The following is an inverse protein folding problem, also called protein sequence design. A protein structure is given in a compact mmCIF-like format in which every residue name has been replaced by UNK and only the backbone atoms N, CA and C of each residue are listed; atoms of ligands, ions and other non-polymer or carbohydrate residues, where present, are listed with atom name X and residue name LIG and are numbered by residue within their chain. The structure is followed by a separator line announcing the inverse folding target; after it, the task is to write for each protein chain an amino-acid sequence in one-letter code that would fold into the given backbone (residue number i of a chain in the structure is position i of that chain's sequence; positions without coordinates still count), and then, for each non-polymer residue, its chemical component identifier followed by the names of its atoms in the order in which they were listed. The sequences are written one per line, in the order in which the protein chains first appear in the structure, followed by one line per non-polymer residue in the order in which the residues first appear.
data_IF_329703068878
#
_entry.id   IF_329703068878
#
_cell.length_a   1.000
_cell.length_b   1.000
_cell.length_c   1.000
_cell.angle_alpha   90.00
_cell.angle_beta   90.00
_cell.angle_gamma   90.00
#
_symmetry.space_group_name_H-M   'P 1'
#
loop_
_entity.id
_entity.type
_entity.pdbx_description
1 polymer ?
#
# COMPACT_ATOMS: atom_id res chain seq x y z
N UNK A 1 -37.35 5.36 7.61
CA UNK A 1 -36.32 4.57 6.91
C UNK A 1 -35.45 4.53 8.35
N UNK A 2 -34.77 4.19 8.87
CA UNK A 2 -33.43 3.97 9.82
C UNK A 2 -32.83 5.21 9.22
N UNK A 3 -32.34 6.41 10.22
CA UNK A 3 -31.51 7.53 9.87
C UNK A 3 -30.37 7.21 10.46
N UNK A 4 -29.18 6.44 10.12
CA UNK A 4 -27.58 6.20 10.84
C UNK A 4 -26.91 7.67 10.62
N UNK A 5 -25.82 7.64 11.51
CA UNK A 5 -25.22 8.95 11.80
C UNK A 5 -23.96 9.11 10.41
N UNK A 6 -23.22 7.25 10.29
CA UNK A 6 -22.52 7.61 9.43
C UNK A 6 -22.79 6.35 8.57
N UNK A 7 -22.91 6.29 7.13
CA UNK A 7 -22.13 5.32 6.69
C UNK A 7 -21.18 5.33 6.16
N UNK A 8 -20.40 3.80 6.09
CA UNK A 8 -19.48 3.41 5.30
C UNK A 8 -19.27 2.43 4.11
N UNK A 9 -19.09 2.87 3.23
CA UNK A 9 -18.94 1.96 2.11
C UNK A 9 -17.39 1.33 2.20
N UNK A 10 -16.80 0.34 2.61
CA UNK A 10 -16.06 -0.47 2.52
C UNK A 10 -15.39 -1.17 3.12
N UNK A 11 -15.11 -2.28 3.39
CA UNK A 11 -14.93 -3.03 4.87
C UNK A 11 -13.11 -3.37 4.67
N UNK A 12 -12.54 -2.73 4.16
CA UNK A 12 -10.55 -2.49 4.47
C UNK A 12 -10.58 -2.01 6.08
N UNK A 13 -8.88 -2.17 5.94
CA UNK A 13 -9.19 -1.05 7.49
C UNK A 13 -9.30 -0.15 7.89
N UNK A 14 -9.50 0.77 6.72
CA UNK A 14 -9.96 2.21 6.84
C UNK A 14 -10.99 2.21 8.25
N UNK A 15 -11.83 1.31 6.90
CA UNK A 15 -13.50 1.53 7.08
C UNK A 15 -13.29 0.64 8.20
N UNK A 16 -13.66 -0.41 8.53
CA UNK A 16 -13.50 -1.29 9.80
C UNK A 16 -13.10 -0.55 11.05
N UNK A 17 -11.91 0.27 10.92
CA UNK A 17 -11.25 1.12 12.10
C UNK A 17 -12.04 2.13 12.32
N UNK A 18 -12.66 2.90 11.20
CA UNK A 18 -14.16 4.08 11.24
C UNK A 18 -14.66 4.19 12.05
N UNK A 19 -15.24 2.73 11.71
CA UNK A 19 -16.42 2.32 12.42
C UNK A 19 -16.11 1.90 14.24
N UNK A 20 -15.40 1.23 14.38
CA UNK A 20 -14.91 0.70 15.67
C UNK A 20 -14.77 2.14 16.62
N UNK A 21 -13.79 3.23 15.94
CA UNK A 21 -13.73 4.30 16.27
C UNK A 21 -15.30 5.11 16.55
N UNK A 22 -16.00 5.20 15.74
CA UNK A 22 -17.25 5.84 15.60
C UNK A 22 -18.39 5.31 17.00
N UNK A 23 -18.00 4.04 16.80
CA UNK A 23 -19.50 2.77 17.83
C UNK A 23 -18.68 3.60 19.01
N UNK A 24 -16.99 3.80 19.42
CA UNK A 24 -17.19 3.83 20.79
C UNK A 24 -16.73 5.54 21.72
N UNK A 25 -17.49 6.66 20.20
CA UNK A 25 -18.41 7.94 20.66
C UNK A 25 -19.62 7.76 20.76
N UNK A 26 -20.52 6.69 20.38
CA UNK A 26 -21.86 6.50 20.72
C UNK A 26 -22.43 6.31 19.31
N UNK A 27 -21.92 6.56 18.00
CA UNK A 27 -22.52 6.91 16.90
C UNK A 27 -23.09 5.62 16.55
N UNK A 28 -23.79 6.12 15.68
CA UNK A 28 -24.79 5.00 15.03
C UNK A 28 -24.27 4.43 13.60
N UNK A 29 -23.67 3.47 13.32
CA UNK A 29 -22.49 3.28 12.26
C UNK A 29 -23.21 2.17 11.37
N UNK A 30 -23.05 2.21 9.82
CA UNK A 30 -23.89 1.54 9.28
C UNK A 30 -22.47 0.74 8.02
N UNK A 31 -21.82 -0.51 8.25
CA UNK A 31 -20.97 -0.77 6.96
C UNK A 31 -21.19 -1.51 5.62
N UNK A 32 -21.08 -0.89 4.64
CA UNK A 32 -21.37 -1.78 3.20
C UNK A 32 -20.53 -2.52 2.81
N UNK A 33 -20.17 -3.44 3.14
CA UNK A 33 -19.33 -4.14 2.02
C UNK A 33 -19.32 -5.03 1.07
N UNK A 34 -18.93 -5.05 -0.03
CA UNK A 34 -19.46 -6.00 -1.63
C UNK A 34 -19.03 -7.43 -1.32
N UNK A 35 -17.81 -7.72 -0.71
CA UNK A 35 -17.44 -8.94 -0.34
C UNK A 35 -18.46 -9.37 0.50
N UNK A 36 -18.71 -11.33 0.05
CA UNK A 36 -19.33 -12.02 1.16
C UNK A 36 -18.75 -12.17 1.98
N UNK A 37 -17.42 -12.32 2.12
CA UNK A 37 -16.37 -12.72 2.99
C UNK A 37 -15.11 -12.02 2.73
N UNK A 38 -14.61 -10.98 3.82
CA UNK A 38 -13.84 -10.26 3.60
C UNK A 38 -11.84 -10.78 4.44
N UNK A 39 -12.30 -11.90 4.95
CA UNK A 39 -11.09 -13.07 5.17
C UNK A 39 -10.82 -13.37 3.95
N UNK A 40 -11.65 -13.79 2.36
CA UNK A 40 -11.43 -13.99 1.30
C UNK A 40 -10.58 -13.35 -0.04
N UNK A 41 -9.15 -13.00 0.46
CA UNK A 41 -8.19 -12.48 -0.01
C UNK A 41 -8.18 -12.27 -1.57
N UNK A 42 -9.45 -11.61 -2.05
CA UNK A 42 -9.54 -11.43 -3.37
C UNK A 42 -8.89 -10.48 -4.68
N UNK A 43 -7.94 -9.39 -4.06
CA UNK A 43 -6.98 -8.56 -4.35
C UNK A 43 -5.55 -8.59 -3.59
N UNK A 44 -4.49 -8.85 -4.08
CA UNK A 44 -3.18 -8.95 -4.12
C UNK A 44 -3.06 -7.77 -2.94
N UNK A 45 -2.09 -8.44 -1.82
CA UNK A 45 -1.85 -6.56 -1.19
C UNK A 45 -0.15 -7.83 -0.60
N UNK A 46 0.62 -6.79 -0.49
CA UNK A 46 2.16 -7.38 0.10
C UNK A 46 2.24 -7.97 1.69
N UNK A 47 0.96 -7.07 2.05
CA UNK A 47 1.19 -7.92 3.72
C UNK A 47 2.53 -7.67 4.49
N UNK A 48 2.44 -5.93 4.89
CA UNK A 48 3.22 -5.41 5.51
C UNK A 48 2.84 -4.32 6.25
N UNK A 49 3.92 -4.89 7.78
CA UNK A 49 3.42 -3.81 8.58
C UNK A 49 5.04 -3.44 8.86
N UNK A 50 5.22 -2.20 8.65
CA UNK A 50 6.24 -0.94 8.45
C UNK A 50 6.64 -0.44 9.46
N UNK A 51 7.66 -0.65 10.16
CA UNK A 51 8.12 0.08 11.60
C UNK A 51 8.63 1.08 11.47
N UNK A 52 9.36 1.41 10.38
CA UNK A 52 9.88 2.79 10.28
C UNK A 52 9.07 4.21 10.31
N UNK A 53 9.73 5.28 10.67
CA UNK A 53 9.16 6.77 10.99
C UNK A 53 8.14 6.51 9.21
N UNK A 54 7.16 6.99 9.41
CA UNK A 54 6.18 7.45 8.32
C UNK A 54 5.50 8.44 9.11
N UNK A 55 4.59 9.19 8.28
CA UNK A 55 3.40 9.56 8.12
C UNK A 55 3.50 10.91 9.43
N UNK A 56 4.14 11.87 9.01
CA UNK A 56 4.48 12.82 10.21
C UNK A 56 5.31 12.43 11.30
N UNK A 57 6.34 11.66 11.24
CA UNK A 57 6.97 11.08 12.78
C UNK A 57 6.05 9.83 13.28
N UNK A 58 5.06 9.06 12.80
CA UNK A 58 4.51 7.93 13.21
C UNK A 58 5.34 7.11 13.28
N UNK A 59 5.85 5.94 13.81
CA UNK A 59 6.19 5.33 14.10
C UNK A 59 5.20 4.06 14.50
N UNK A 60 5.41 2.86 14.13
CA UNK A 60 4.28 1.41 14.34
C UNK A 60 5.57 0.54 15.79
N UNK A 61 5.24 -0.12 16.52
CA UNK A 61 5.68 -0.93 17.24
C UNK A 61 4.75 -2.19 17.40
N UNK A 62 5.34 -3.23 17.10
CA UNK A 62 4.72 -4.62 17.42
C UNK A 62 5.37 -5.44 18.70
N UNK A 63 4.24 -5.09 19.32
CA UNK A 63 4.55 -6.62 20.91
C UNK A 63 4.22 -7.94 20.21
N UNK A 64 5.26 -8.56 19.79
CA UNK A 64 4.98 -10.17 19.81
C UNK A 64 4.87 -10.82 21.02
N UNK A 65 4.12 -11.90 20.91
CA UNK A 65 3.15 -12.48 21.94
C UNK A 65 4.23 -13.51 22.21
N UNK A 66 5.49 -14.13 21.21
CA UNK A 66 5.76 -15.15 21.46
C UNK A 66 7.62 -14.97 20.92
N UNK A 67 8.60 -15.68 21.24
CA UNK A 67 9.46 -15.65 20.25
C UNK A 67 9.88 -16.57 18.93
N UNK A 68 10.63 -16.29 18.01
CA UNK A 68 10.46 -16.48 16.70
C UNK A 68 10.65 -18.34 16.99
N UNK A 69 10.03 -19.23 16.14
CA UNK A 69 9.93 -20.54 15.53
C UNK A 69 11.07 -20.61 15.22
N UNK A 70 11.69 -22.40 15.04
CA UNK A 70 12.64 -22.76 14.29
C UNK A 70 12.96 -22.55 13.37
N UNK A 71 11.45 -21.80 12.15
CA UNK A 71 11.73 -21.36 10.71
C UNK A 71 12.05 -19.87 11.08
N UNK A 72 12.10 -18.88 12.27
CA UNK A 72 11.96 -17.92 11.84
C UNK A 72 10.58 -16.68 11.93
N UNK A 73 9.76 -17.82 12.74
CA UNK A 73 8.49 -16.85 12.14
C UNK A 73 7.96 -16.88 13.57
N UNK A 74 7.24 -15.92 13.52
CA UNK A 74 6.38 -15.76 14.81
C UNK A 74 4.89 -16.53 15.12
N UNK A 75 4.99 -17.97 15.87
CA UNK A 75 3.73 -18.87 15.40
C UNK A 75 2.40 -18.70 14.99
N UNK A 76 1.43 -19.77 14.37
CA UNK A 76 0.04 -18.99 14.32
C UNK A 76 -0.53 -19.09 15.65
N UNK A 77 -1.82 -18.16 15.71
CA UNK A 77 -2.52 -18.08 16.92
C UNK A 77 -1.96 -17.21 18.24
N UNK A 78 -0.61 -16.51 17.95
CA UNK A 78 0.11 -15.95 18.80
C UNK A 78 -0.38 -14.66 18.72
N UNK A 79 -0.90 -13.80 20.09
CA UNK A 79 -1.62 -12.60 20.42
C UNK A 79 -0.31 -11.57 20.17
N UNK A 80 -0.80 -10.65 19.38
CA UNK A 80 0.36 -9.32 18.73
C UNK A 80 -0.65 -8.19 19.25
N UNK A 81 0.60 -7.37 19.12
CA UNK A 81 -0.41 -5.96 19.57
C UNK A 81 0.66 -4.68 18.92
N UNK A 82 -0.69 -4.07 18.13
CA UNK A 82 0.04 -3.81 17.25
C UNK A 82 -0.40 -1.87 17.30
N UNK A 83 0.69 -0.88 17.41
CA UNK A 83 0.31 0.17 18.57
C UNK A 83 1.02 1.28 17.20
N UNK A 84 0.53 2.71 16.49
CA UNK A 84 1.00 3.86 16.67
C UNK A 84 1.32 4.78 17.55
N UNK A 85 2.84 4.77 17.93
CA UNK A 85 3.23 5.72 18.99
C UNK A 85 2.70 7.23 18.62
N UNK A 86 2.76 7.77 17.66
CA UNK A 86 2.32 8.88 17.51
C UNK A 86 0.68 9.58 17.63
N UNK A 87 -0.27 8.39 16.65
CA UNK A 87 -1.59 8.30 16.93
C UNK A 87 -2.47 7.97 17.95
N UNK A 88 -1.44 7.39 18.92
CA UNK A 88 -1.82 6.61 19.91
C UNK A 88 -3.18 5.25 19.77
N UNK A 89 -3.52 5.09 18.52
CA UNK A 89 -4.18 3.29 18.20
C UNK A 89 -3.36 2.66 18.52
N UNK A 90 -3.90 1.10 19.05
CA UNK A 90 -3.79 -0.15 19.08
C UNK A 90 -4.93 -0.66 18.16
N UNK A 91 -3.70 -2.10 17.80
CA UNK A 91 -4.79 -3.16 18.03
C UNK A 91 -4.19 -4.67 17.72
N UNK A 92 -4.86 -5.51 18.24
CA UNK A 92 -4.57 -6.64 18.60
C UNK A 92 -4.45 -7.98 16.81
N UNK A 93 -3.80 -8.19 16.19
CA UNK A 93 -3.58 -9.16 16.23
C UNK A 93 -3.32 -10.83 16.30
N UNK A 94 -3.92 -11.83 16.13
CA UNK A 94 -3.82 -12.81 16.82
C UNK A 94 -3.48 -13.77 15.41
N UNK A 95 -2.14 -14.08 14.94
CA UNK A 95 -1.74 -14.47 13.95
C UNK A 95 0.20 -14.06 13.43
N UNK A 96 0.22 -15.19 12.56
CA UNK A 96 1.68 -15.27 12.73
C UNK A 96 2.34 -13.75 11.95
N UNK A 97 3.86 -14.01 12.57
CA UNK A 97 4.39 -12.81 11.65
C UNK A 97 5.84 -13.27 11.27
N UNK A 98 6.23 -12.51 9.86
CA UNK A 98 7.76 -13.18 9.12
C UNK A 98 8.68 -11.81 9.58
N UNK A 99 9.76 -11.49 9.88
CA UNK A 99 10.65 -10.38 9.79
C UNK A 99 11.02 -10.09 8.71
N UNK A 100 11.16 -8.86 8.22
CA UNK A 100 11.64 -8.32 7.04
C UNK A 100 13.14 -7.64 7.59
N UNK A 101 14.48 -8.06 7.11
CA UNK A 101 15.28 -7.20 8.06
C UNK A 101 16.84 -6.37 6.93
N UNK A 102 16.37 -7.20 5.95
CA UNK A 102 17.26 -6.67 4.58
C UNK A 102 16.64 -6.68 3.48
N UNK A 103 16.65 -5.46 2.48
CA UNK A 103 16.00 -5.37 1.27
C UNK A 103 17.31 -4.99 0.28
N UNK A 104 17.06 -5.55 -0.64
CA UNK A 104 17.72 -5.35 -1.87
C UNK A 104 17.79 -4.93 -2.91
N UNK A 105 17.89 -4.41 -4.14
CA UNK A 105 17.52 -3.75 -5.69
C UNK A 105 19.03 -4.32 -5.87
N UNK A 106 18.62 -5.33 -6.85
CA UNK A 106 19.78 -6.26 -7.86
C UNK A 106 19.93 -5.40 -9.16
N UNK A 107 20.85 -4.91 -9.64
CA UNK A 107 21.12 -4.65 -10.82
C UNK A 107 20.83 -5.43 -12.05
N UNK A 108 21.21 -5.32 -13.51
CA UNK A 108 20.80 -6.54 -14.32
C UNK A 108 22.24 -7.42 -13.92
N UNK A 109 22.14 -8.80 -14.28
CA UNK A 109 22.59 -9.96 -13.86
C UNK A 109 23.01 -10.31 -12.74
N UNK A 110 22.38 -9.32 -11.44
CA UNK A 110 22.79 -9.86 -10.35
C UNK A 110 24.13 -8.69 -9.91
N UNK A 111 24.99 -7.78 -10.90
CA UNK A 111 26.27 -7.92 -10.57
C UNK A 111 26.26 -6.65 -9.20
N UNK A 112 25.35 -6.04 -9.02
CA UNK A 112 25.61 -4.89 -8.18
C UNK A 112 23.96 -4.95 -7.73
N UNK A 113 24.11 -4.15 -5.88
CA UNK A 113 22.99 -4.26 -5.62
C UNK A 113 22.88 -2.49 -4.82
N UNK A 114 21.91 -2.84 -3.79
CA UNK A 114 21.11 -1.25 -3.10
C UNK A 114 21.07 -2.37 -2.05
N UNK A 115 21.88 -2.00 -0.93
CA UNK A 115 21.22 -3.06 0.26
C UNK A 115 20.93 -1.95 1.63
N UNK A 116 19.64 -2.04 1.93
CA UNK A 116 18.75 -1.58 2.79
C UNK A 116 18.97 -2.51 4.42
N UNK A 117 19.25 -2.20 5.58
CA UNK A 117 19.04 -2.92 6.72
C UNK A 117 19.37 -1.74 7.92
N UNK A 118 18.57 -2.01 9.29
CA UNK A 118 18.98 -2.00 10.05
C UNK A 118 20.50 -2.13 10.98
N UNK A 119 21.34 -1.58 11.50
CA UNK A 119 22.49 -1.98 11.86
C UNK A 119 22.47 -3.08 13.12
N UNK A 120 21.53 -3.06 13.81
CA UNK A 120 21.31 -4.12 14.70
C UNK A 120 20.70 -5.27 14.23
N UNK A 121 19.88 -5.31 13.03
CA UNK A 121 19.10 -6.35 12.09
C UNK A 121 18.04 -6.39 12.82
N UNK A 122 17.17 -5.81 13.58
CA UNK A 122 15.94 -5.69 13.93
C UNK A 122 15.22 -5.56 12.87
N UNK A 123 14.47 -6.18 12.35
CA UNK A 123 12.92 -6.15 11.38
C UNK A 123 12.41 -4.38 11.12
N UNK A 124 13.07 -4.41 10.31
CA UNK A 124 12.27 -2.50 9.60
C UNK A 124 10.63 -2.81 9.12
N UNK A 125 9.91 -4.36 9.01
CA UNK A 125 8.70 -4.53 8.63
C UNK A 125 8.79 -5.70 9.24
N UNK A 126 6.82 -6.03 9.16
CA UNK A 126 6.18 -7.47 9.85
C UNK A 126 5.70 -8.06 8.24
N UNK A 127 5.89 -8.47 8.24
CA UNK A 127 4.57 -9.84 6.79
C UNK A 127 3.71 -10.35 7.73
N UNK A 128 2.36 -9.92 7.75
CA UNK A 128 1.28 -10.63 8.71
C UNK A 128 -0.01 -11.50 7.62
N UNK A 129 -0.79 -12.08 8.14
CA UNK A 129 -2.17 -12.45 7.47
C UNK A 129 -3.01 -11.22 7.60
N UNK A 130 -3.32 -10.38 6.13
CA UNK A 130 -4.45 -9.40 6.13
C UNK A 130 -5.88 -10.13 6.64
N UNK A 131 -6.34 -11.40 5.71
CA UNK A 131 -7.34 -11.87 5.81
C UNK A 131 -7.51 -12.46 7.68
N UNK A 132 -6.65 -12.71 8.32
CA UNK A 132 -7.16 -12.62 9.46
C UNK A 132 -7.18 -11.59 10.48
N UNK A 133 -6.63 -10.37 10.59
CA UNK A 133 -6.45 -9.40 10.45
C UNK A 133 -7.56 -8.73 10.22
N UNK A 134 -7.79 -8.73 9.18
CA UNK A 134 -9.54 -7.85 8.72
C UNK A 134 -10.41 -8.99 9.41
N UNK A 135 -10.71 -10.12 9.65
CA UNK A 135 -11.79 -10.90 10.52
C UNK A 135 -11.39 -10.22 11.76
N UNK A 136 -10.31 -9.75 12.47
CA UNK A 136 -10.52 -9.48 13.73
C UNK A 136 -10.79 -8.49 13.79
N UNK A 137 -10.89 -7.21 12.84
CA UNK A 137 -11.49 -5.87 13.23
C UNK A 137 -12.69 -6.02 12.80
N UNK A 138 -13.46 -7.20 11.90
CA UNK A 138 -14.49 -7.25 12.08
C UNK A 138 -15.26 -7.88 12.81
N UNK A 139 -14.45 -8.88 13.54
CA UNK A 139 -15.07 -9.29 14.87
C UNK A 139 -15.42 -8.33 15.95
N UNK A 140 -15.02 -6.89 16.45
CA UNK A 140 -15.11 -6.16 17.14
C UNK A 140 -16.05 -5.58 16.62
N UNK A 141 -16.20 -5.07 15.45
CA UNK A 141 -17.53 -4.13 14.56
C UNK A 141 -18.77 -4.93 14.81
N UNK A 142 -18.87 -6.30 15.03
CA UNK A 142 -19.93 -7.14 15.31
C UNK A 142 -20.28 -6.99 16.81
N UNK A 143 -19.06 -6.85 17.47
CA UNK A 143 -19.18 -7.31 19.08
C UNK A 143 -19.62 -5.66 19.55
N UNK A 144 -19.17 -4.76 19.19
CA UNK A 144 -19.59 -2.96 19.35
C UNK A 144 -21.48 -3.15 18.81
N UNK A 145 -21.67 -4.48 18.08
CA UNK A 145 -23.04 -4.04 17.34
C UNK A 145 -23.42 -3.14 16.33
N UNK A 146 -22.57 -2.85 15.75
CA UNK A 146 -22.32 -2.09 14.15
C UNK A 146 -22.81 -2.93 13.11
N UNK A 147 -24.11 -2.41 12.49
CA UNK A 147 -24.67 -3.22 11.55
C UNK A 147 -23.68 -3.26 10.34
N UNK A 148 -23.75 -4.25 10.05
CA UNK A 148 -22.49 -4.82 8.80
C UNK A 148 -23.48 -5.48 7.79
N UNK A 149 -23.29 -4.55 6.56
CA UNK A 149 -24.10 -5.41 5.49
C UNK A 149 -22.94 -5.96 4.30
N UNK A 150 -22.58 -7.36 4.29
CA UNK A 150 -22.12 -8.07 3.47
C UNK A 150 -22.73 -8.32 1.82
N UNK A 151 -22.08 -8.49 0.90
CA UNK A 151 -22.47 -8.99 -0.42
C UNK A 151 -23.86 -7.75 -0.93
N UNK A 152 -23.28 -6.44 -0.85
CA UNK A 152 -23.96 -5.43 -0.91
C UNK A 152 -22.75 -4.52 -1.53
N UNK A 153 -23.14 -3.69 -2.90
CA UNK A 153 -22.63 -2.89 -3.73
C UNK A 153 -23.19 -1.69 -3.77
N UNK A 154 -22.94 -0.36 -2.91
CA UNK A 154 -22.92 0.70 -2.49
C UNK A 154 -22.77 1.66 -4.38
N UNK A 155 -23.24 1.51 -5.31
CA UNK A 155 -23.93 1.53 -6.61
C UNK A 155 -23.72 3.27 -6.99
N UNK A 156 -24.45 3.81 -6.41
CA UNK A 156 -24.35 5.70 -6.62
C UNK A 156 -24.84 6.01 -4.98
N UNK A 157 -23.97 7.35 -4.79
CA UNK A 157 -24.54 8.07 -3.43
C UNK A 157 -24.95 9.62 -4.43
N UNK A 158 -25.83 10.20 -3.66
CA UNK A 158 -25.81 11.88 -3.52
C UNK A 158 -26.44 12.44 -2.64
N UNK A 159 -25.20 13.33 -2.25
CA UNK A 159 -25.03 14.43 -0.95
C UNK A 159 -26.13 15.30 -1.30
N UNK A 160 -27.11 15.44 -0.52
CA UNK A 160 -28.30 16.08 -0.59
C UNK A 160 -28.42 17.27 0.24
N UNK A 161 -27.17 17.60 0.49
CA UNK A 161 -26.68 18.68 1.32
C UNK A 161 -27.04 18.71 2.66
N UNK A 162 -26.41 20.32 3.74
CA UNK A 162 -26.39 20.40 5.12
C UNK A 162 -27.20 19.25 6.18
N UNK A 163 -28.07 19.41 6.58
CA UNK A 163 -28.85 18.30 7.76
C UNK A 163 -29.47 17.19 6.68
N UNK A 164 -30.20 17.70 5.31
CA UNK A 164 -30.41 16.17 4.60
C UNK A 164 -29.54 14.95 4.45
N UNK A 165 -28.01 15.20 4.62
CA UNK A 165 -27.42 13.94 4.97
C UNK A 165 -27.11 13.48 3.29
N UNK A 166 -27.16 12.17 3.13
CA UNK A 166 -26.23 11.31 1.97
C UNK A 166 -28.07 10.59 1.72
N UNK A 167 -28.39 10.65 0.52
CA UNK A 167 -28.52 9.27 -0.18
C UNK A 167 -27.41 7.79 -0.65
N UNK A 168 -28.00 6.70 0.23
CA UNK A 168 -26.99 5.68 -0.22
C UNK A 168 -27.91 4.88 -1.52
N UNK A 169 -27.53 4.49 -2.98
CA UNK A 169 -28.29 3.28 -3.37
C UNK A 169 -27.55 1.97 -3.59
N UNK A 170 -27.80 1.39 -2.81
CA UNK A 170 -27.34 -0.16 -2.91
C UNK A 170 -28.32 -1.24 -3.55
N UNK A 171 -27.62 -2.43 -4.19
CA UNK A 171 -27.78 -3.96 -4.64
C UNK A 171 -27.18 -4.99 -3.43
N UNK A 172 -27.46 -5.79 -3.10
CA UNK A 172 -27.51 -7.26 -2.05
C UNK A 172 -28.40 -8.11 -3.42
N UNK A 173 -27.54 -9.29 -3.20
CA UNK A 173 -28.24 -10.22 -4.36
C UNK A 173 -29.44 -10.10 -5.55
N UNK A 174 -29.23 -8.75 -6.21
CA UNK A 174 -29.83 -8.24 -7.41
C UNK A 174 -31.18 -7.49 -6.56
N UNK A 175 -31.54 -7.60 -5.35
CA UNK A 175 -32.48 -6.54 -4.96
C UNK A 175 -32.06 -5.14 -4.53
N UNK A 176 -32.42 -4.64 -5.07
CA UNK A 176 -32.19 -2.99 -5.22
C UNK A 176 -32.88 -2.14 -3.62
N UNK A 177 -32.28 -1.68 -2.99
CA UNK A 177 -32.74 -0.80 -2.16
C UNK A 177 -31.73 0.58 -1.89
N UNK A 178 -32.52 1.51 -0.75
CA UNK A 178 -31.85 2.99 -0.37
C UNK A 178 -31.61 2.95 1.05
N UNK A 179 -30.77 3.73 1.49
CA UNK A 179 -30.56 4.25 2.65
C UNK A 179 -30.27 5.52 2.98
N UNK A 180 -30.36 5.91 4.17
CA UNK A 180 -29.93 7.31 4.56
C UNK A 180 -28.88 7.62 5.34
N UNK A 181 -27.79 8.75 5.33
CA UNK A 181 -27.00 8.86 6.47
C UNK A 181 -27.06 10.29 6.78
N UNK A 182 -26.55 10.98 8.37
CA UNK A 182 -26.54 12.22 7.84
C UNK A 182 -24.60 12.58 7.10
N UNK A 183 -23.86 11.53 7.43
CA UNK A 183 -22.44 11.39 6.67
C UNK A 183 -21.94 10.41 5.70
N UNK A 184 -21.14 10.15 5.02
CA UNK A 184 -20.69 9.50 4.56
C UNK A 184 -19.03 8.81 4.15
N UNK A 185 -19.00 7.91 4.65
CA UNK A 185 -17.42 7.83 4.11
C UNK A 185 -16.69 6.43 3.21
N UNK A 186 -16.48 7.04 2.57
CA UNK A 186 -15.93 6.07 1.42
C UNK A 186 -14.54 5.59 1.41
N UNK A 187 -14.67 4.55 1.63
CA UNK A 187 -13.66 3.36 2.20
C UNK A 187 -13.31 2.44 1.16
N UNK A 188 -14.00 2.67 -0.21
CA UNK A 188 -13.40 0.87 -0.87
C UNK A 188 -12.32 1.22 -1.43
N UNK A 189 -11.15 2.01 -0.88
CA UNK A 189 -10.12 1.60 -1.61
C UNK A 189 -9.45 1.73 -3.14
N UNK A 190 -8.60 1.63 -3.72
CA UNK A 190 -8.86 2.10 -4.99
C UNK A 190 -9.42 2.03 -5.94
N UNK A 191 -10.59 1.13 -5.91
CA UNK A 191 -12.12 1.22 -7.07
C UNK A 191 -12.71 2.66 -6.49
N UNK A 192 -12.35 3.63 -5.50
CA UNK A 192 -13.08 5.04 -5.56
C UNK A 192 -14.54 4.98 -5.89
N UNK A 193 -15.02 4.04 -6.05
CA UNK A 193 -16.36 3.59 -6.84
C UNK A 193 -17.69 4.74 -6.79
N UNK A 194 -17.61 4.94 -4.94
CA UNK A 194 -18.52 6.10 -4.87
C UNK A 194 -18.29 7.66 -4.43
N UNK A 195 -16.83 7.87 -4.67
CA UNK A 195 -16.19 9.02 -5.12
C UNK A 195 -16.85 9.66 -6.83
N UNK A 196 -16.78 8.89 -7.31
CA UNK A 196 -16.49 8.65 -8.79
C UNK A 196 -18.09 9.32 -8.92
N UNK A 197 -18.94 8.37 -8.47
CA UNK A 197 -20.25 8.93 -8.81
C UNK A 197 -20.36 10.43 -8.08
N UNK A 198 -19.70 10.94 -7.49
CA UNK A 198 -20.12 12.09 -6.68
C UNK A 198 -18.89 13.19 -7.60
N UNK A 199 -18.49 12.88 -8.46
CA UNK A 199 -17.46 13.86 -9.32
C UNK A 199 -16.34 13.76 -8.54
N UNK A 200 -15.95 13.56 -7.33
CA UNK A 200 -14.98 14.21 -6.80
C UNK A 200 -13.44 13.44 -7.34
N UNK A 201 -13.61 12.78 -8.52
CA UNK A 201 -12.32 12.24 -9.17
C UNK A 201 -12.30 12.93 -10.24
N UNK A 202 -12.97 14.35 -10.63
CA UNK A 202 -12.73 15.03 -11.61
C UNK A 202 -11.70 15.76 -11.67
N UNK A 203 -11.11 16.19 -12.69
CA UNK A 203 -10.06 16.96 -12.44
C UNK A 203 -8.68 16.38 -11.83
N UNK A 204 -8.77 15.49 -11.12
CA UNK A 204 -7.62 14.26 -10.64
C UNK A 204 -6.55 14.00 -12.20
N UNK A 205 -5.81 13.91 -12.02
CA UNK A 205 -4.48 13.73 -12.68
C UNK A 205 -4.29 11.99 -12.74
N UNK A 206 -4.74 11.42 -14.05
CA UNK A 206 -4.85 9.96 -14.02
C UNK A 206 -3.19 9.37 -14.50
N UNK A 207 -2.32 8.88 -13.44
CA UNK A 207 -1.13 8.39 -14.51
C UNK A 207 -1.19 7.18 -15.26
N UNK A 208 -1.37 5.98 -14.02
CA UNK A 208 -1.42 5.21 -15.18
C UNK A 208 -2.74 3.90 -14.39
N UNK A 209 -2.57 2.63 -15.42
CA UNK A 209 -2.95 1.82 -14.43
C UNK A 209 -2.12 0.94 -14.41
N UNK A 210 -1.91 -0.09 -13.36
CA UNK A 210 -0.53 -1.09 -13.17
C UNK A 210 -1.89 -2.69 -13.10
N UNK A 211 -0.87 -3.94 -13.81
CA UNK A 211 -1.24 -5.02 -13.22
C UNK A 211 -0.16 -5.63 -12.13
N UNK A 212 -1.15 -5.78 -11.47
CA UNK A 212 -0.21 -6.95 -10.27
C UNK A 212 -0.24 -8.44 -10.58
N UNK A 213 0.40 -9.13 -10.70
CA UNK A 213 0.28 -10.72 -10.09
C UNK A 213 1.16 -11.11 -9.52
N UNK A 214 0.93 -11.83 -8.39
CA UNK A 214 1.19 -12.38 -7.72
C UNK A 214 1.09 -14.05 -7.44
N UNK A 215 2.27 -14.87 -6.99
CA UNK A 215 2.59 -15.97 -7.02
C UNK A 215 3.12 -16.85 -5.84
N UNK A 216 2.92 -17.24 -4.92
CA UNK A 216 3.01 -17.32 -3.78
C UNK A 216 3.79 -18.76 -4.19
N UNK A 217 5.16 -19.12 -4.18
CA UNK A 217 5.96 -20.53 -4.68
C UNK A 217 6.89 -21.30 -3.75
N UNK A 218 6.49 -22.66 -3.91
CA UNK A 218 7.18 -23.18 -2.96
C UNK A 218 8.64 -24.00 -4.10
N UNK A 219 9.37 -24.05 -3.30
CA UNK A 219 10.98 -24.78 -3.69
C UNK A 219 11.64 -23.28 -4.33
N UNK A 220 11.24 -22.41 -4.16
CA UNK A 220 12.31 -21.45 -4.68
C UNK A 220 13.71 -21.76 -4.09
N UNK A 221 14.78 -21.79 -4.78
CA UNK A 221 16.46 -22.04 -4.33
C UNK A 221 17.14 -20.84 -3.57
N UNK A 222 17.96 -20.08 -3.20
CA UNK A 222 18.59 -19.22 -2.69
C UNK A 222 17.64 -18.03 -2.47
N UNK A 223 16.70 -18.27 -1.99
CA UNK A 223 15.86 -17.41 -1.58
C UNK A 223 15.92 -17.23 -0.17
N UNK A 224 15.99 -16.18 0.52
CA UNK A 224 16.15 -15.87 1.77
C UNK A 224 14.55 -15.36 2.75
N UNK A 225 14.01 -16.40 3.36
CA UNK A 225 12.59 -15.34 3.83
C UNK A 225 12.61 -14.28 4.83
N UNK A 226 13.53 -13.67 5.10
CA UNK A 226 13.78 -11.99 5.84
C UNK A 226 14.17 -11.83 4.75
N UNK A 227 14.32 -11.38 3.10
CA UNK A 227 14.43 -10.60 2.48
C UNK A 227 13.66 -10.09 1.75
N UNK A 228 13.53 -9.08 0.82
CA UNK A 228 12.76 -8.19 0.18
C UNK A 228 13.53 -7.77 -1.40
N UNK A 229 13.86 -8.42 -2.34
CA UNK A 229 14.19 -8.47 -3.55
C UNK A 229 13.26 -7.76 -4.42
N UNK A 230 14.35 -6.49 -4.97
CA UNK A 230 13.34 -6.08 -6.39
C UNK A 230 14.87 -6.42 -7.25
N UNK A 231 14.77 -6.71 -8.65
CA UNK A 231 15.44 -6.92 -9.91
C UNK A 231 15.21 -5.84 -10.83
N UNK A 232 16.36 -5.07 -11.21
CA UNK A 232 16.63 -3.65 -11.67
C UNK A 232 16.93 -3.71 -13.04
N UNK A 233 16.30 -4.03 -14.41
CA UNK A 233 16.76 -4.24 -15.71
C UNK A 233 16.04 -5.27 -16.49
N UNK A 234 16.04 -4.12 -17.76
CA UNK A 234 15.24 -4.83 -18.92
C UNK A 234 15.40 -6.61 -19.04
N UNK A 235 16.62 -6.90 -18.85
CA UNK A 235 16.89 -8.61 -18.86
C UNK A 235 15.85 -9.25 -17.56
N UNK A 236 15.07 -8.95 -16.93
CA UNK A 236 14.24 -9.32 -15.71
C UNK A 236 12.57 -9.27 -16.54
N UNK A 237 12.72 -8.63 -18.15
CA UNK A 237 11.56 -8.51 -18.43
C UNK A 237 10.19 -7.62 -18.92
N UNK A 238 10.42 -6.73 -17.77
CA UNK A 238 9.77 -5.67 -17.28
C UNK A 238 10.44 -4.07 -17.16
N UNK A 239 9.51 -3.40 -17.39
CA UNK A 239 10.20 -1.84 -17.10
C UNK A 239 9.45 -1.90 -15.73
N UNK A 240 9.12 -2.71 -15.36
CA UNK A 240 8.76 -2.40 -13.60
C UNK A 240 9.79 -4.00 -12.74
N UNK A 241 10.14 -2.99 -12.08
CA UNK A 241 11.30 -4.38 -11.25
C UNK A 241 10.13 -5.64 -10.76
N UNK A 242 10.63 -6.68 -10.89
CA UNK A 242 9.84 -8.19 -10.30
C UNK A 242 10.30 -7.97 -8.84
N UNK A 243 9.59 -7.89 -8.26
CA UNK A 243 9.80 -8.04 -6.56
C UNK A 243 9.42 -9.89 -6.18
N UNK A 244 10.38 -10.01 -5.13
CA UNK A 244 10.23 -11.25 -4.31
C UNK A 244 10.75 -10.87 -2.94
N UNK A 245 9.91 -11.54 -2.06
CA UNK A 245 9.72 -11.37 -0.42
C UNK A 245 8.92 -12.67 -0.41
N UNK A 246 9.11 -12.93 1.40
CA UNK A 246 8.10 -13.64 2.14
C UNK A 246 6.75 -13.93 1.68
N UNK A 247 6.92 -15.79 1.08
CA UNK A 247 5.36 -16.00 1.06
C UNK A 247 4.57 -15.46 2.39
N UNK A 248 3.09 -15.83 2.01
CA UNK A 248 2.20 -15.79 2.90
C UNK A 248 2.64 -15.69 4.86
N UNK A 249 2.43 -15.01 5.46
CA UNK A 249 2.83 -15.29 6.92
C UNK A 249 1.70 -16.87 7.23
N UNK A 250 2.55 -17.71 7.43
CA UNK A 250 2.51 -19.12 8.31
C UNK A 250 3.00 -19.85 6.79
N UNK A 251 3.41 -19.44 5.86
CA UNK A 251 4.05 -20.37 4.72
C UNK A 251 5.46 -19.68 4.60
N UNK A 252 6.08 -19.63 5.22
CA UNK A 252 7.43 -19.38 5.54
C UNK A 252 8.57 -19.13 4.41
N UNK A 253 8.42 -20.56 4.06
CA UNK A 253 9.37 -21.40 2.93
C UNK A 253 9.11 -21.37 1.45
N UNK A 254 7.81 -20.45 1.57
CA UNK A 254 7.09 -19.76 0.57
C UNK A 254 8.21 -18.56 -0.34
N UNK A 255 8.35 -18.31 -1.57
CA UNK A 255 8.28 -16.82 -2.18
C UNK A 255 7.16 -16.09 -2.55
N UNK A 256 7.35 -15.13 -2.38
CA UNK A 256 6.11 -14.16 -3.15
C UNK A 256 6.83 -13.24 -4.18
N UNK A 257 6.51 -14.04 -5.42
CA UNK A 257 6.95 -13.41 -6.72
C UNK A 257 5.93 -12.66 -7.08
N UNK A 258 6.35 -11.32 -7.21
CA UNK A 258 4.93 -10.21 -7.54
C UNK A 258 5.61 -9.10 -9.06
N UNK A 259 5.22 -9.43 -9.55
CA UNK A 259 5.16 -8.90 -11.33
C UNK A 259 3.71 -7.80 -11.35
N UNK A 260 4.80 -6.67 -11.84
CA UNK A 260 4.38 -5.30 -12.38
C UNK A 260 3.90 -5.12 -13.83
N UNK A 261 3.25 -4.92 -14.33
CA UNK A 261 3.06 -4.67 -16.12
C UNK A 261 1.92 -3.54 -16.40
N UNK A 262 2.20 -2.99 -17.22
CA UNK A 262 1.46 -2.59 -17.97
C UNK A 262 -0.17 -3.52 -18.32
N UNK A 263 -1.07 -3.39 -18.15
CA UNK A 263 -2.40 -4.32 -18.55
C UNK A 263 -2.57 -5.31 -19.93
N UNK A 264 -1.82 -4.28 -20.65
CA UNK A 264 -1.45 -4.31 -22.31
C UNK A 264 -0.26 -5.38 -22.44
N UNK A 265 0.34 -5.26 -21.70
CA UNK A 265 1.60 -6.49 -21.49
C UNK A 265 1.14 -7.49 -20.35
N UNK A 266 0.71 -8.69 -21.27
CA UNK A 266 0.38 -10.08 -21.12
C UNK A 266 1.21 -10.26 -19.41
N UNK A 267 0.79 -10.69 -18.47
CA UNK A 267 1.68 -10.89 -17.18
C UNK A 267 2.11 -12.08 -16.81
N UNK A 268 1.55 -13.06 -17.73
CA UNK A 268 1.65 -14.35 -17.98
C UNK A 268 3.00 -14.67 -18.97
N UNK A 269 3.25 -13.72 -19.65
CA UNK A 269 4.49 -13.63 -20.46
C UNK A 269 5.57 -13.05 -19.74
N UNK A 270 5.73 -12.15 -18.49
CA UNK A 270 6.52 -11.44 -17.55
C UNK A 270 6.80 -12.82 -16.90
N UNK A 271 5.90 -13.80 -16.32
CA UNK A 271 6.59 -14.71 -15.12
C UNK A 271 7.02 -15.52 -16.33
N UNK A 272 6.93 -16.03 -17.51
CA UNK A 272 7.49 -17.46 -17.82
C UNK A 272 9.13 -16.53 -18.59
N UNK A 273 9.02 -14.81 -18.72
CA UNK A 273 10.36 -14.37 -18.91
C UNK A 273 11.32 -14.78 -17.11
N UNK A 274 10.70 -14.45 -16.31
CA UNK A 274 11.48 -14.00 -15.30
C UNK A 274 11.68 -15.32 -14.70
N UNK A 275 10.98 -16.34 -14.45
CA UNK A 275 11.66 -17.76 -13.95
C UNK A 275 12.36 -18.79 -14.89
N UNK A 276 12.29 -18.22 -16.37
CA UNK A 276 12.83 -19.68 -17.15
C UNK A 276 13.91 -18.96 -17.88
N UNK A 277 14.19 -17.76 -18.05
CA UNK A 277 14.93 -17.00 -18.98
C UNK A 277 15.58 -15.84 -18.55
N UNK A 278 15.16 -15.35 -17.25
CA UNK A 278 16.05 -14.36 -16.73
C UNK A 278 17.37 -14.47 -15.86
N UNK A 279 18.50 -14.01 -15.56
CA UNK A 279 19.72 -14.38 -14.86
C UNK A 279 18.97 -15.53 -13.40
N UNK A 280 17.98 -15.14 -13.15
CA UNK A 280 17.46 -15.70 -11.94
C UNK A 280 16.77 -17.17 -12.04
N UNK A 281 16.73 -17.43 -13.40
CA UNK A 281 15.83 -18.42 -14.11
C UNK A 281 16.27 -19.59 -12.99
N UNK A 282 17.65 -19.93 -12.41
CA UNK A 282 18.09 -21.32 -11.60
C UNK A 282 17.23 -21.16 -10.72
N UNK A 283 16.90 -20.16 -9.52
CA UNK A 283 15.81 -19.81 -8.47
C UNK A 283 15.21 -21.07 -8.82
N UNK A 284 13.94 -20.99 -9.55
CA UNK A 284 12.96 -21.47 -10.21
C UNK A 284 13.00 -23.26 -10.87
N UNK A 285 13.65 -23.64 -10.97
CA UNK A 285 14.25 -24.92 -11.49
C UNK A 285 12.96 -26.18 -11.05
N UNK A 286 12.47 -25.86 -9.41
CA UNK A 286 11.92 -26.97 -8.87
C UNK A 286 10.87 -25.98 -8.10
N UNK A 287 10.74 -24.39 -8.64
CA UNK A 287 9.36 -24.06 -8.22
C UNK A 287 8.00 -24.59 -8.19
N UNK A 288 7.10 -24.84 -7.48
CA UNK A 288 5.85 -24.50 -7.52
C UNK A 288 4.75 -23.41 -7.22
N UNK A 289 4.16 -23.09 -8.22
CA UNK A 289 2.64 -21.85 -7.58
C UNK A 289 1.91 -22.62 -7.13
N UNK A 290 1.42 -22.55 -5.55
CA UNK A 290 1.00 -22.72 -4.15
C UNK A 290 -0.14 -21.83 -4.95
N UNK A 291 -0.16 -20.42 -4.96
CA UNK A 291 -1.38 -19.70 -5.00
C UNK A 291 -0.80 -18.83 -6.57
N UNK A 292 -1.90 -17.81 -6.56
CA UNK A 292 -1.69 -16.56 -7.72
C UNK A 292 -2.76 -16.24 -7.22
N UNK A 293 -2.37 -14.76 -7.38
CA UNK A 293 -3.05 -13.23 -6.60
C UNK A 293 -3.34 -12.54 -7.91
N UNK A 294 -4.00 -11.47 -7.98
CA UNK A 294 -3.86 -10.27 -9.35
C UNK A 294 -4.34 -9.27 -8.11
N UNK A 295 -4.35 -8.09 -8.76
CA UNK A 295 -4.66 -6.72 -8.72
C UNK A 295 -4.39 -5.43 -9.38
N UNK A 296 -5.16 -4.93 -9.74
CA UNK A 296 -5.27 -3.60 -10.65
C UNK A 296 -5.14 -2.30 -9.62
N UNK A 297 -4.31 -1.73 -10.18
CA UNK A 297 -3.77 -0.52 -9.50
C UNK A 297 -4.19 0.57 -10.29
N UNK A 298 -4.76 1.33 -9.98
CA UNK A 298 -4.91 2.98 -10.52
C UNK A 298 -4.12 3.89 -9.52
N UNK A 299 -3.47 4.80 -10.45
CA UNK A 299 -2.21 5.90 -9.86
C UNK A 299 -2.79 6.72 -10.12
N UNK A 300 -4.03 7.73 -9.04
CA UNK A 300 -4.09 9.35 -8.95
C UNK A 300 -3.78 10.01 -8.94
N UNK A 301 -3.51 11.43 -9.02
CA UNK A 301 -2.56 12.32 -8.02
C UNK A 301 -3.67 12.29 -7.14
N UNK A 302 -3.21 11.91 -5.63
CA UNK A 302 -4.23 12.19 -4.37
C UNK A 302 -4.90 13.44 -4.35
N UNK A 303 -6.17 13.22 -3.89
CA UNK A 303 -6.79 13.82 -3.86
C UNK A 303 -6.16 15.33 -2.45
N UNK A 304 -6.27 16.47 -2.98
CA UNK A 304 -5.70 17.70 -2.36
C UNK A 304 -6.73 17.52 -0.92
N UNK A 305 -8.15 17.93 -1.37
CA UNK A 305 -9.30 18.06 -0.42
C UNK A 305 -10.26 16.85 -0.62
N UNK A 306 -9.80 15.73 0.07
CA UNK A 306 -10.90 14.45 0.42
C UNK A 306 -12.40 14.45 0.79
N UNK A 307 -12.54 15.74 0.79
CA UNK A 307 -14.35 15.24 1.13
C UNK A 307 -14.77 16.38 0.30
N UNK A 308 -16.36 16.62 0.46
CA UNK A 308 -17.54 17.71 -0.78
C UNK A 308 -18.58 17.18 -0.04
N UNK A 309 -19.36 17.80 0.53
CA UNK A 309 -20.21 18.34 1.31
C UNK A 309 -20.32 17.31 2.76
N UNK A 310 -21.10 16.25 2.83
CA UNK A 310 -21.63 15.47 3.69
C UNK A 310 -21.04 14.15 3.22
N UNK A 311 -19.31 14.07 2.66
CA UNK A 311 -18.96 12.73 1.92
C UNK A 311 -17.11 12.81 2.08
N UNK A 312 -16.77 11.99 3.21
CA UNK A 312 -15.54 11.67 3.53
C UNK A 312 -14.94 10.76 2.52
N UNK A 313 -13.82 10.85 2.12
CA UNK A 313 -13.03 9.73 1.31
C UNK A 313 -11.58 9.88 2.04
N UNK A 314 -11.75 8.40 2.45
CA UNK A 314 -9.86 8.16 3.18
C UNK A 314 -9.23 6.45 2.92
N UNK A 315 -8.13 6.89 2.88
CA UNK A 315 -7.25 5.74 2.73
C UNK A 315 -6.72 5.67 1.28
N UNK A 316 -7.08 4.12 0.65
CA UNK A 316 -6.45 4.31 -1.08
C UNK A 316 -7.19 4.90 -2.45
N UNK A 317 -8.38 5.30 -1.60
CA UNK A 317 -9.47 6.29 -2.44
C UNK A 317 -9.38 7.40 -3.18
N UNK A 318 -8.45 8.14 -1.88
CA UNK A 318 -8.24 9.28 -1.52
C UNK A 318 -6.72 9.50 -2.52
N UNK A 319 -5.97 8.49 -2.27
CA UNK A 319 -4.52 8.58 -2.60
C UNK A 319 -4.15 8.05 -3.60
N UNK A 320 -2.49 8.74 -3.75
CA UNK A 320 -1.62 8.38 -5.19
C UNK A 320 -1.24 6.54 -4.44
N UNK A 321 -2.11 5.82 -5.40
CA UNK A 321 -1.50 4.49 -5.08
C UNK A 321 -2.30 3.98 -4.13
N UNK A 322 -1.03 3.71 -2.94
CA UNK A 322 -1.85 3.86 -1.60
C UNK A 322 -1.62 4.02 -0.08
N UNK A 323 -2.42 3.93 0.50
CA UNK A 323 -1.45 4.69 1.92
C UNK A 323 -1.04 3.40 2.82
N UNK A 324 -1.04 2.30 2.92
CA UNK A 324 -0.45 1.41 3.51
C UNK A 324 -1.60 0.66 4.77
N UNK A 325 -1.57 -0.12 5.35
CA UNK A 325 -2.20 -0.78 6.09
C UNK A 325 -1.76 0.43 7.58
N UNK A 326 -0.92 0.67 8.14
CA UNK A 326 -0.82 1.63 9.36
C UNK A 326 -1.75 2.89 8.95
N UNK A 327 -1.15 3.77 7.48
CA UNK A 327 -1.97 4.96 6.89
C UNK A 327 -3.51 4.79 7.02
N UNK A 328 -4.14 3.46 6.95
CA UNK A 328 -5.21 3.68 6.20
C UNK A 328 -5.93 3.54 7.57
N UNK A 329 -5.33 2.47 8.90
CA UNK A 329 -6.29 2.88 10.31
C UNK A 329 -5.97 4.24 10.61
N UNK A 330 -4.71 4.85 10.20
CA UNK A 330 -4.64 6.59 10.82
C UNK A 330 -5.79 7.24 10.20
N UNK A 331 -6.10 7.04 8.60
CA UNK A 331 -7.10 7.53 8.39
C UNK A 331 -8.39 7.57 8.52
N UNK A 332 -8.61 6.11 9.51
CA UNK A 332 -9.86 5.74 9.66
C UNK A 332 -10.12 6.68 11.19
N UNK A 333 -8.92 6.29 12.06
CA UNK A 333 -9.26 7.13 13.01
C UNK A 333 -9.57 8.61 12.92
N UNK A 334 -8.52 9.55 12.40
CA UNK A 334 -8.86 10.97 11.73
C UNK A 334 -10.07 11.52 11.53
N UNK A 335 -10.74 9.84 10.64
CA UNK A 335 -11.60 10.14 10.34
C UNK A 335 -13.38 10.06 11.01
N UNK A 336 -12.82 9.36 12.24
CA UNK A 336 -13.81 9.23 13.23
C UNK A 336 -14.13 10.66 14.14
N UNK A 337 -12.87 11.44 14.00
CA UNK A 337 -12.51 12.65 14.73
C UNK A 337 -13.09 14.01 14.09
N UNK A 338 -12.88 13.41 12.82
CA UNK A 338 -13.72 14.67 11.83
C UNK A 338 -14.96 14.53 12.10
N UNK A 339 -15.68 13.51 11.87
CA UNK A 339 -17.15 13.18 12.05
C UNK A 339 -18.18 13.64 12.82
N UNK A 340 -17.59 13.29 14.27
CA UNK A 340 -17.68 14.09 15.43
C UNK A 340 -18.13 15.34 15.48
N UNK A 341 -17.07 16.09 15.19
CA UNK A 341 -17.07 17.37 14.92
C UNK A 341 -17.96 18.18 14.06
N UNK A 342 -17.89 17.25 12.57
CA UNK A 342 -18.85 17.67 11.50
C UNK A 342 -20.28 17.44 12.55
N UNK A 343 -20.75 16.24 12.98
CA UNK A 343 -22.03 15.90 13.69
C UNK A 343 -22.63 17.19 14.63
N UNK A 344 -21.46 17.58 15.30
CA UNK A 344 -21.62 18.96 16.12
C UNK A 344 -21.64 20.36 15.09
N UNK A 345 -21.88 20.39 14.16
CA UNK A 345 -21.52 21.92 13.52
C UNK A 345 -20.50 22.47 13.63
N UNK A 346 -19.04 21.69 13.83
CA UNK A 346 -17.80 22.34 13.32
C UNK A 346 -16.98 22.00 12.29
N UNK A 347 -16.21 22.09 11.91
CA UNK A 347 -15.63 22.18 10.87
C UNK A 347 -14.10 21.18 10.60
N UNK A 348 -14.99 19.45 10.81
CA UNK A 348 -13.80 18.80 10.77
C UNK A 348 -13.54 17.59 9.95
N UNK A 349 -14.31 18.15 8.43
CA UNK A 349 -13.59 17.64 7.30
C UNK A 349 -12.36 18.69 7.08
N UNK A 350 -12.26 19.91 7.12
CA UNK A 350 -11.34 20.63 7.26
C UNK A 350 -9.82 20.22 7.59
N UNK A 351 -10.21 20.02 9.39
CA UNK A 351 -9.39 19.11 9.95
C UNK A 351 -8.34 18.10 9.03
N UNK A 352 -9.52 17.08 9.01
CA UNK A 352 -8.83 15.68 8.24
C UNK A 352 -7.60 15.88 7.33
N UNK A 353 -8.76 17.03 6.42
CA UNK A 353 -7.80 17.35 5.09
C UNK A 353 -6.51 18.24 5.39
N UNK A 354 -6.40 19.32 6.09
CA UNK A 354 -5.05 19.33 7.06
C UNK A 354 -4.11 18.40 7.03
N UNK A 355 -5.02 17.28 8.19
CA UNK A 355 -4.02 16.54 8.48
C UNK A 355 -3.30 15.45 7.70
N UNK A 356 -4.72 15.29 6.62
CA UNK A 356 -4.08 14.48 5.46
C UNK A 356 -2.82 15.12 4.52
N UNK A 357 -3.07 16.46 3.91
CA UNK A 357 -2.03 16.79 3.56
C UNK A 357 -0.71 17.17 3.73
N UNK A 358 -0.43 17.34 5.88
CA UNK A 358 0.61 17.23 6.15
C UNK A 358 1.24 15.75 6.73
N UNK A 359 0.62 14.91 6.47
CA UNK A 359 1.08 13.43 6.75
C UNK A 359 1.73 12.51 5.87
N UNK A 360 0.73 12.98 4.74
CA UNK A 360 0.96 12.07 3.36
C UNK A 360 2.27 12.88 2.64
N UNK A 361 3.40 11.79 2.24
CA UNK A 361 4.22 12.10 1.81
C UNK A 361 3.96 12.75 -0.22
N UNK A 362 2.93 11.62 -0.34
CA UNK A 362 2.29 12.05 -1.53
C UNK A 362 1.66 13.33 -1.72
N UNK A 363 1.56 13.74 -0.82
CA UNK A 363 0.87 15.15 -1.36
C UNK A 363 1.99 16.50 -1.38
N UNK A 364 2.99 15.92 -0.87
CA UNK A 364 4.17 16.74 -1.48
C UNK A 364 4.81 17.01 -3.03
N UNK A 365 5.02 17.97 -3.55
CA UNK A 365 5.06 18.06 -5.13
C UNK A 365 6.81 17.54 -5.26
N UNK A 366 7.49 17.73 -4.67
CA UNK A 366 9.37 16.96 -3.91
C UNK A 366 9.00 16.11 -4.04
N UNK A 367 8.20 15.37 -3.46
CA UNK A 367 8.52 13.73 -3.28
C UNK A 367 7.68 13.09 -4.49
N UNK A 368 7.24 13.72 -5.05
CA UNK A 368 6.92 13.25 -6.65
C UNK A 368 7.36 13.15 -7.47
N UNK A 369 8.46 14.09 -7.43
CA UNK A 369 9.54 13.58 -8.66
C UNK A 369 10.35 12.43 -8.51
N UNK A 370 10.83 12.41 -10.42
CA UNK A 370 10.93 11.40 -11.20
C UNK A 370 12.05 10.78 -10.19
N UNK A 371 13.25 11.58 -9.50
CA UNK A 371 14.74 11.31 -9.42
C UNK A 371 14.28 10.83 -8.13
N UNK A 372 13.56 10.88 -7.54
CA UNK A 372 12.85 10.49 -6.03
C UNK A 372 12.44 8.73 -6.09
N UNK A 373 12.22 8.80 -7.11
CA UNK A 373 11.05 7.40 -7.09
C UNK A 373 11.87 6.21 -8.04
N UNK A 374 10.83 5.66 -7.93
CA UNK A 374 11.27 4.27 -8.96
C UNK A 374 11.90 3.76 -9.79
N UNK A 375 11.61 5.33 -10.97
CA UNK A 375 11.45 5.46 -12.14
C UNK A 375 13.08 5.13 -12.79
N UNK A 376 13.93 3.95 -12.58
CA UNK A 376 15.46 3.48 -12.94
C UNK A 376 15.37 2.97 -14.15
N UNK A 377 14.24 1.72 -14.60
CA UNK A 377 14.22 1.41 -15.69
C UNK A 377 13.68 1.93 -16.93
N UNK A 378 12.72 2.89 -16.88
CA UNK A 378 11.98 3.39 -18.04
C UNK A 378 13.36 4.34 -18.85
N UNK A 379 14.57 4.90 -17.78
CA UNK A 379 15.35 5.62 -18.70
C UNK A 379 16.44 5.31 -18.38
N UNK A 380 16.97 4.24 -17.49
CA UNK A 380 18.30 3.63 -17.54
C UNK A 380 18.51 2.45 -18.48
N UNK A 381 19.37 2.02 -19.24
CA UNK A 381 20.01 0.51 -20.11
C UNK A 381 20.10 0.25 -18.60
N UNK A 382 20.52 -1.58 -19.08
CA UNK A 382 20.77 -2.58 -17.84
C UNK A 382 22.31 -2.30 -17.75
N UNK A 383 22.81 -1.84 -18.63
CA UNK A 383 24.14 -1.29 -17.89
C UNK A 383 24.61 0.28 -17.30
N UNK A 384 23.35 1.37 -17.87
CA UNK A 384 23.63 2.28 -16.76
C UNK A 384 23.17 1.86 -15.18
N UNK A 385 22.05 0.82 -15.33
CA UNK A 385 21.45 0.51 -14.07
C UNK A 385 22.64 -0.09 -13.13
N UNK A 386 23.36 -0.88 -13.71
CA UNK A 386 24.58 -1.59 -13.11
C UNK A 386 25.58 -0.67 -12.87
N UNK A 387 26.33 0.17 -13.50
CA UNK A 387 26.86 1.31 -13.13
C UNK A 387 26.59 2.03 -12.12
N UNK A 388 25.42 2.53 -11.99
CA UNK A 388 24.54 3.27 -10.59
C UNK A 388 24.55 2.52 -9.47
N UNK A 389 24.41 0.96 -9.61
CA UNK A 389 24.86 0.52 -8.40
C UNK A 389 25.66 -0.29 -7.80
N UNK A 390 26.61 -0.05 -9.04
CA UNK A 390 28.16 -0.25 -8.21
C UNK A 390 29.07 0.98 -7.79
N UNK A 391 28.21 2.20 -7.58
CA UNK A 391 28.83 3.68 -6.94
C UNK A 391 27.79 2.71 -5.28
N UNK A 392 27.25 1.64 -4.73
CA UNK A 392 26.53 1.57 -4.05
C UNK A 392 27.00 0.26 -3.16
N UNK A 393 27.97 -0.44 -3.61
CA UNK A 393 28.44 -1.83 -3.30
C UNK A 393 29.16 -1.95 -1.85
N UNK A 394 29.78 -0.84 -1.26
CA UNK A 394 30.05 -0.47 0.14
C UNK A 394 29.07 0.08 1.14
N UNK A 395 28.01 0.99 0.72
CA UNK A 395 27.08 1.23 1.35
C UNK A 395 25.75 0.30 1.79
N UNK A 396 25.20 0.53 3.19
CA UNK A 396 23.94 -0.41 3.77
C UNK A 396 23.57 1.06 4.00
N UNK A 397 22.44 1.30 2.95
CA UNK A 397 21.16 2.46 3.65
C UNK A 397 20.59 1.53 4.25
N UNK A 398 20.08 3.05 5.14
CA UNK A 398 19.25 2.92 6.56
C UNK A 398 17.94 1.82 6.35
N UNK A 399 17.09 0.91 7.18
CA UNK A 399 16.02 -0.05 6.64
C UNK A 399 14.74 0.71 6.20
N UNK A 400 14.51 0.53 4.95
CA UNK A 400 13.26 1.42 4.88
C UNK A 400 12.38 0.22 3.91
N UNK A 401 11.06 0.51 4.00
CA UNK A 401 9.96 -0.32 3.00
C UNK A 401 9.70 1.02 2.15
N UNK A 402 9.61 2.01 2.60
CA UNK A 402 8.74 3.16 2.06
C UNK A 402 9.07 3.39 0.61
N UNK A 403 8.25 3.36 -0.45
CA UNK A 403 8.06 3.66 -1.65
C UNK A 403 8.62 5.02 -2.11
N UNK A 404 8.68 6.03 -0.89
CA UNK A 404 9.18 7.56 -1.06
C UNK A 404 10.30 7.99 -0.47
N UNK A 405 10.81 7.15 1.19
CA UNK A 405 11.99 7.02 1.24
C UNK A 405 13.29 6.23 0.68
N UNK A 406 12.56 5.30 0.46
CA UNK A 406 14.07 3.95 0.12
C UNK A 406 14.37 4.46 -1.01
N UNK A 407 13.89 5.21 -2.23
CA UNK A 407 14.44 5.84 -3.45
C UNK A 407 15.14 6.64 -3.19
N UNK A 408 14.59 7.66 -2.10
CA UNK A 408 15.73 9.03 -2.02
C UNK A 408 16.56 8.60 -1.58
N UNK A 409 16.98 7.61 -0.45
CA UNK A 409 18.35 7.33 0.07
C UNK A 409 19.16 6.79 -0.78
N UNK A 410 18.66 5.90 -1.30
CA UNK A 410 19.26 5.40 -2.60
C UNK A 410 20.07 6.55 -3.42
N UNK A 411 19.23 7.34 -4.41
CA UNK A 411 19.87 8.58 -4.72
C UNK A 411 20.95 9.46 -4.42
N UNK A 412 20.14 9.86 -2.97
CA UNK A 412 21.42 10.65 -2.03
C UNK A 412 22.35 9.84 -1.96
N UNK A 413 22.59 8.66 -1.97
CA UNK A 413 24.00 7.92 -2.21
C UNK A 413 24.58 8.28 -3.28
N UNK A 414 24.23 7.83 -4.60
CA UNK A 414 24.46 7.71 -5.63
C UNK A 414 24.74 9.44 -5.53
N UNK A 415 24.41 10.09 -5.40
CA UNK A 415 24.76 11.87 -5.73
C UNK A 415 26.11 12.46 -4.61
N UNK A 416 26.47 11.82 -3.66
CA UNK A 416 27.86 11.77 -3.68
C UNK A 416 28.66 10.79 -4.11
N UNK A 417 28.45 10.69 -5.31
CA UNK A 417 29.70 10.55 -6.80
C UNK A 417 29.62 11.14 -7.66
N UNK A 418 28.80 12.09 -7.59
CA UNK A 418 28.59 13.04 -8.86
C UNK A 418 29.23 13.13 -9.83
N UNK A 419 30.51 13.83 -9.36
CA UNK A 419 32.39 14.21 -10.06
C UNK A 419 32.45 13.12 -10.44
N UNK A 420 32.71 11.93 -9.89
CA UNK A 420 32.88 10.67 -10.93
C UNK A 420 31.69 10.26 -11.86
N UNK A 421 30.50 10.33 -11.67
CA UNK A 421 29.14 10.03 -12.72
C UNK A 421 30.07 10.68 -13.74
N UNK A 422 30.01 12.63 -13.84
CA UNK A 422 30.21 13.30 -14.73
C UNK A 422 31.14 12.59 -15.86
N UNK A 423 32.51 12.27 -14.71
CA UNK A 423 33.96 12.29 -15.72
C UNK A 423 33.49 10.91 -16.30
N UNK A 424 32.91 9.62 -15.53
CA UNK A 424 33.27 8.38 -16.18
C UNK A 424 32.17 8.65 -17.16
N UNK A 425 31.28 8.41 -16.73
CA UNK A 425 29.41 8.45 -17.73
C UNK A 425 28.62 9.52 -17.82
N UNK A 426 29.23 10.49 -18.58
CA UNK A 426 28.62 11.00 -19.04
C UNK A 426 27.12 11.43 -19.23
N UNK A 427 27.28 9.86 -20.23
CA UNK A 427 25.81 9.86 -20.82
C UNK A 427 24.93 9.79 -19.58
N UNK A 428 25.14 9.02 -18.28
CA UNK A 428 24.61 8.84 -17.21
C UNK A 428 24.35 10.13 -16.64
N UNK A 429 25.32 10.95 -16.73
CA UNK A 429 24.98 12.36 -15.84
C UNK A 429 24.29 13.07 -16.28
N UNK A 430 24.06 12.97 -17.89
CA UNK A 430 23.08 13.84 -18.46
C UNK A 430 21.51 13.73 -18.41
N UNK A 431 21.45 11.75 -18.47
CA UNK A 431 20.00 11.97 -17.78
C UNK A 431 20.00 11.94 -17.00
N UNK A 432 20.45 12.08 -15.43
CA UNK A 432 20.19 12.96 -14.71
C UNK A 432 20.07 13.71 -14.40
N UNK A 433 20.58 15.16 -14.91
CA UNK A 433 20.57 16.21 -15.30
C UNK A 433 19.05 16.52 -15.97
N UNK A 434 18.48 15.85 -16.89
CA UNK A 434 17.76 15.88 -17.87
C UNK A 434 16.46 15.33 -17.16
N UNK A 435 16.29 15.16 -15.88
CA UNK A 435 15.42 14.71 -15.06
C UNK A 435 15.15 15.14 -13.89
N UNK A 436 16.03 16.14 -13.73
CA UNK A 436 15.88 17.21 -12.72
C UNK A 436 14.99 18.05 -12.41
N UNK A 437 14.16 17.94 -11.07
CA UNK A 437 13.03 18.89 -10.85
C UNK A 437 12.05 18.53 -11.74
N UNK A 438 11.96 17.16 -12.30
CA UNK A 438 10.67 16.56 -13.29
C UNK A 438 9.89 15.82 -12.72
N UNK A 439 8.32 16.12 -12.35
CA UNK A 439 7.62 15.09 -11.43
C UNK A 439 7.12 13.74 -12.56
N UNK A 440 6.68 12.92 -12.05
CA UNK A 440 5.82 11.67 -12.59
C UNK A 440 5.06 12.47 -13.41
N UNK A 441 4.16 13.58 -13.44
CA UNK A 441 3.04 13.88 -14.44
C UNK A 441 4.06 14.62 -15.68
N UNK A 442 5.35 15.31 -15.21
CA UNK A 442 6.06 15.75 -16.55
C UNK A 442 6.40 14.59 -17.86
N UNK A 443 6.62 13.37 -16.76
CA UNK A 443 7.03 12.22 -17.48
C UNK A 443 6.21 11.80 -18.19
N UNK A 444 4.95 11.86 -17.78
CA UNK A 444 3.62 11.17 -18.69
C UNK A 444 3.23 11.82 -19.44
N UNK A 445 4.01 12.92 -19.63
CA UNK A 445 3.15 13.85 -21.07
C UNK A 445 4.36 13.87 -22.02
N UNK A 446 5.26 12.95 -22.22
CA UNK A 446 6.08 13.08 -23.17
C UNK A 446 5.98 11.62 -23.74
#
# INVERSE_FOLDING_TARGET
MSVYDVAIVGAGPGGLYTAICEAKRGLKCVIIEKRKDISKMTRYCSEHIILEEMYNGDTITVDVGAKLDKKGEIPEGTRNVIKSTHYGWEVEYVGPLCPVRDKYYYSAKLEHNAHYAWPDKHPFAWKYDKASFLQQLLNQVIELGIEYISETTCYEARDLGGSEGVLLKCVTKGKRFQMKAKKLVEASGASAQVAQTLGMNEGRIYFASALTRAYYMSGVKGYNPAEWCGYWGLCYGSNFAPLMGTGPAGHYDWADLILIGHPAQMPQGLFEHFTQKSPVAHMFENAKVEREHSCMTKAFAPMKVPYKGNVLVIGDAAAFVETQMQGALNCGQWAAEALEKELDGKPGFDEYTKTWQETFEFNDDGMMQVQSGYALIPYYSDEQVVYLFSLLDDVILPGSWSQYASPRMMWNAIHKHDERIQKERPDVWDKIMNQQGKTLSDSMSQ
#
